data_IF_899129955796
#
_entry.id   IF_899129955796
#
_cell.length_a   1.000
_cell.length_b   1.000
_cell.length_c   1.000
_cell.angle_alpha   90.00
_cell.angle_beta   90.00
_cell.angle_gamma   90.00
#
_symmetry.space_group_name_H-M   'P 1'
#
loop_
_entity.id
_entity.type
_entity.pdbx_description
1 polymer ?
#
# COMPACT_ATOMS: atom_id res chain seq x y z
N UNK A 1 -24.84 -3.78 -14.38
CA UNK A 1 -23.33 -2.84 -14.12
C UNK A 1 -22.69 -3.74 -13.14
N UNK A 2 -21.49 -4.28 -13.22
CA UNK A 2 -20.73 -5.24 -12.30
C UNK A 2 -19.84 -4.51 -11.41
N UNK A 3 -20.32 -4.48 -10.36
CA UNK A 3 -19.40 -3.64 -9.12
C UNK A 3 -18.30 -4.05 -8.77
N UNK A 4 -17.74 -2.78 -8.86
CA UNK A 4 -16.04 -3.12 -8.56
C UNK A 4 -15.64 -2.63 -6.79
N UNK A 5 -14.48 -3.21 -6.68
CA UNK A 5 -14.29 -3.58 -5.16
C UNK A 5 -13.34 -1.82 -5.15
N UNK A 6 -12.92 -1.34 -6.15
CA UNK A 6 -13.02 0.36 -5.68
C UNK A 6 -14.23 1.22 -6.07
N UNK A 7 -15.31 1.01 -6.54
CA UNK A 7 -16.79 1.30 -5.99
C UNK A 7 -17.17 1.48 -4.61
N UNK A 8 -16.57 -0.32 -4.31
CA UNK A 8 -17.16 -0.14 -2.84
C UNK A 8 -16.81 1.12 -1.89
N UNK A 9 -15.19 0.77 -1.99
CA UNK A 9 -14.64 1.71 -1.22
C UNK A 9 -14.23 3.14 -1.30
N UNK A 10 -14.30 3.34 -2.82
CA UNK A 10 -14.90 5.06 -3.03
C UNK A 10 -15.80 5.61 -2.60
N UNK A 11 -17.04 4.56 -2.29
CA UNK A 11 -18.63 5.07 -1.84
C UNK A 11 -18.24 4.87 -0.61
N UNK A 12 -17.66 3.84 0.50
CA UNK A 12 -17.34 3.70 1.82
C UNK A 12 -16.60 5.06 2.64
N UNK A 13 -15.96 5.49 1.49
CA UNK A 13 -15.15 6.52 2.23
C UNK A 13 -15.78 8.17 2.62
N UNK A 14 -17.03 7.94 1.19
CA UNK A 14 -17.47 9.28 1.40
C UNK A 14 -18.20 9.45 2.76
N UNK A 15 -17.91 8.42 3.66
CA UNK A 15 -18.74 8.38 5.21
C UNK A 15 -17.85 8.73 6.61
N UNK A 16 -16.45 8.57 6.09
CA UNK A 16 -16.02 8.62 6.96
C UNK A 16 -16.07 10.02 8.23
N UNK A 17 -16.03 9.92 8.90
CA UNK A 17 -16.35 11.33 10.67
C UNK A 17 -17.74 11.21 10.16
N UNK A 18 -18.42 10.70 9.83
CA UNK A 18 -19.46 10.55 10.51
C UNK A 18 -19.92 9.93 11.55
N UNK A 19 -20.66 10.67 12.31
CA UNK A 19 -21.41 10.10 14.06
C UNK A 19 -22.36 10.07 14.19
N UNK A 20 -22.69 8.93 15.20
CA UNK A 20 -23.83 8.41 15.34
C UNK A 20 -24.64 9.16 15.98
N UNK A 21 -26.15 9.16 15.45
CA UNK A 21 -26.94 10.78 15.93
C UNK A 21 -26.92 11.74 15.25
N UNK A 22 -25.97 11.96 14.24
CA UNK A 22 -26.15 13.31 13.20
C UNK A 22 -27.17 12.81 12.42
N UNK A 23 -27.58 13.93 11.31
CA UNK A 23 -28.40 13.64 10.24
C UNK A 23 -27.83 12.27 9.59
N UNK A 24 -26.61 13.01 9.18
CA UNK A 24 -25.88 11.48 7.75
C UNK A 24 -26.09 10.32 8.69
N UNK A 25 -25.54 9.92 9.85
CA UNK A 25 -26.07 8.15 10.63
C UNK A 25 -27.28 8.03 10.24
N UNK A 26 -28.51 9.30 10.47
CA UNK A 26 -29.62 8.75 10.37
C UNK A 26 -30.21 8.38 8.94
N UNK A 27 -29.49 9.23 8.09
CA UNK A 27 -30.05 8.94 6.66
C UNK A 27 -29.45 7.74 6.30
N UNK A 28 -28.19 7.21 6.99
CA UNK A 28 -27.57 5.43 6.36
C UNK A 28 -29.02 4.80 7.32
N UNK A 29 -29.15 4.63 8.72
CA UNK A 29 -30.17 3.57 8.69
C UNK A 29 -31.80 3.96 8.06
N UNK A 30 -32.01 5.33 7.99
CA UNK A 30 -33.10 5.18 6.90
C UNK A 30 -33.27 4.77 5.93
N UNK A 31 -31.94 4.95 4.74
CA UNK A 31 -31.61 4.09 3.71
C UNK A 31 -31.63 2.63 3.36
N UNK A 32 -31.15 2.09 4.91
CA UNK A 32 -30.92 0.24 4.99
C UNK A 32 -32.16 -0.09 5.72
N UNK A 33 -33.10 0.86 6.03
CA UNK A 33 -34.82 0.69 6.87
C UNK A 33 -35.53 0.02 5.38
N UNK A 34 -35.59 1.20 4.76
CA UNK A 34 -36.31 1.82 3.65
C UNK A 34 -35.99 0.79 2.31
N UNK A 35 -35.13 -0.15 2.35
CA UNK A 35 -35.22 -1.40 1.56
C UNK A 35 -35.45 -2.46 1.83
N UNK A 36 -36.35 -2.84 1.14
CA UNK A 36 -37.35 -4.38 1.60
C UNK A 36 -36.92 -5.54 0.87
N UNK A 37 -37.33 -6.58 1.70
CA UNK A 37 -37.50 -7.47 3.15
C UNK A 37 -36.59 -7.08 3.96
N UNK A 38 -36.74 -6.11 5.34
CA UNK A 38 -35.57 -6.27 5.81
C UNK A 38 -34.89 -7.63 6.54
N UNK A 39 -33.84 -7.68 6.51
CA UNK A 39 -32.98 -8.80 7.71
C UNK A 39 -33.82 -9.11 8.74
N UNK A 40 -34.79 -10.28 8.84
CA UNK A 40 -35.06 -11.09 10.56
C UNK A 40 -36.13 -10.28 10.65
N UNK A 41 -36.85 -8.93 9.52
CA UNK A 41 -37.99 -8.11 10.04
C UNK A 41 -37.61 -7.15 10.35
N UNK A 42 -36.54 -6.80 11.22
CA UNK A 42 -35.81 -5.76 12.48
C UNK A 42 -35.56 -4.38 11.14
N UNK A 43 -36.34 -3.32 12.11
CA UNK A 43 -36.10 -2.27 11.74
C UNK A 43 -34.81 -1.87 12.54
N UNK A 44 -33.50 -1.57 12.07
CA UNK A 44 -32.53 -0.77 12.65
C UNK A 44 -33.08 0.41 13.65
N UNK A 45 -32.85 0.61 14.88
CA UNK A 45 -32.87 2.24 15.63
C UNK A 45 -31.83 2.54 15.07
N UNK A 46 -31.42 3.88 15.22
CA UNK A 46 -30.46 5.36 15.61
C UNK A 46 -29.82 5.12 16.44
N UNK A 47 -30.16 4.12 17.59
CA UNK A 47 -29.34 3.83 18.89
C UNK A 47 -28.68 2.53 19.18
N UNK A 48 -29.36 1.98 17.89
CA UNK A 48 -28.55 0.48 17.82
C UNK A 48 -26.67 0.35 17.22
N UNK A 49 -25.81 -0.78 17.64
CA UNK A 49 -24.85 -0.71 17.06
C UNK A 49 -24.89 -0.86 15.62
N UNK A 50 -24.34 -0.30 14.59
CA UNK A 50 -24.79 0.11 13.24
C UNK A 50 -23.50 -0.23 12.25
N UNK A 51 -22.58 -0.80 12.36
CA UNK A 51 -21.17 -1.62 11.75
C UNK A 51 -21.43 -2.37 10.55
N UNK A 52 -22.69 -3.69 10.68
CA UNK A 52 -23.44 -4.13 9.47
C UNK A 52 -24.27 -3.25 8.75
N UNK A 53 -24.94 -2.17 9.16
CA UNK A 53 -25.71 -1.52 8.81
C UNK A 53 -25.07 -0.63 7.61
N UNK A 54 -23.99 -0.12 8.14
CA UNK A 54 -23.21 0.50 7.68
C UNK A 54 -22.33 -0.51 6.09
N UNK A 55 -22.20 -1.67 6.44
CA UNK A 55 -21.71 -2.65 5.36
C UNK A 55 -22.85 -2.88 4.65
N UNK A 56 -23.79 -3.23 5.01
CA UNK A 56 -25.28 -3.55 4.23
C UNK A 56 -25.62 -2.02 3.54
N UNK A 57 -25.49 -0.78 3.99
CA UNK A 57 -26.12 0.45 3.78
C UNK A 57 -24.72 1.01 1.96
N UNK A 58 -23.51 0.17 2.33
CA UNK A 58 -22.60 0.70 1.02
C UNK A 58 -23.03 0.02 0.02
N UNK A 59 -23.34 -1.69 0.39
CA UNK A 59 -24.18 -2.81 -0.57
C UNK A 59 -25.25 -2.01 -1.10
N UNK A 60 -25.99 -1.27 -0.53
CA UNK A 60 -27.46 -1.17 -1.49
C UNK A 60 -27.10 0.43 -2.12
N UNK A 61 -25.82 0.89 -1.92
CA UNK A 61 -25.75 2.47 -2.58
C UNK A 61 -25.17 2.24 -3.78
N UNK A 62 -24.46 1.36 -3.79
CA UNK A 62 -23.74 0.90 -4.84
C UNK A 62 -23.83 -0.15 -5.64
N UNK A 63 -25.45 -1.01 -5.55
CA UNK A 63 -25.91 -2.00 -6.21
C UNK A 63 -25.49 -2.98 -5.96
N UNK A 64 -24.14 -3.52 -5.15
CA UNK A 64 -23.38 -4.34 -4.54
C UNK A 64 -24.46 -5.65 -3.82
N UNK A 65 -25.87 -5.58 -3.45
CA UNK A 65 -26.66 -5.88 -2.70
C UNK A 65 -26.58 -7.53 -2.51
N UNK A 66 -26.08 -7.89 -4.51
CA UNK A 66 -26.04 -9.66 -4.71
C UNK A 66 -24.67 -10.12 -4.39
N UNK A 67 -23.60 -9.11 -4.49
CA UNK A 67 -22.41 -9.93 -3.98
C UNK A 67 -22.36 -10.24 -2.86
N UNK A 68 -22.43 -9.21 -1.90
CA UNK A 68 -22.12 -8.96 -0.46
C UNK A 68 -23.51 -9.29 0.54
N UNK A 69 -24.46 -9.29 -0.07
CA UNK A 69 -25.66 -9.89 1.20
C UNK A 69 -26.01 -8.01 1.65
N UNK A 70 -27.07 -8.48 2.73
CA UNK A 70 -27.98 -7.44 3.39
C UNK A 70 -28.04 -7.88 4.96
N UNK A 71 -27.68 -7.61 5.72
CA UNK A 71 -27.86 -7.59 7.44
C UNK A 71 -27.47 -6.26 8.21
N UNK A 72 -27.71 -7.16 9.50
CA UNK A 72 -27.70 -5.91 10.48
C UNK A 72 -26.66 -5.86 11.52
N UNK A 73 -26.61 -7.99 11.80
CA UNK A 73 -25.70 -8.62 12.96
C UNK A 73 -24.97 -9.40 12.27
N UNK A 74 -23.36 -9.26 12.29
CA UNK A 74 -22.28 -9.54 12.07
C UNK A 74 -22.30 -11.02 11.82
N UNK A 75 -22.85 -12.08 13.26
CA UNK A 75 -22.49 -13.17 12.53
C UNK A 75 -23.60 -13.90 11.79
N UNK A 76 -24.69 -13.31 11.22
CA UNK A 76 -25.57 -13.67 10.17
C UNK A 76 -25.12 -13.47 8.84
N UNK A 77 -24.59 -12.01 9.00
CA UNK A 77 -23.82 -11.81 7.74
C UNK A 77 -22.83 -12.98 7.06
N UNK A 78 -22.23 -13.04 8.42
CA UNK A 78 -20.94 -14.59 7.83
C UNK A 78 -21.62 -15.50 7.46
N UNK A 79 -23.34 -16.07 7.97
CA UNK A 79 -23.69 -17.21 7.22
C UNK A 79 -24.25 -16.96 6.08
N UNK A 80 -24.52 -15.62 5.52
CA UNK A 80 -24.94 -15.17 4.03
C UNK A 80 -23.45 -15.29 3.15
N UNK A 81 -22.46 -14.97 3.52
CA UNK A 81 -21.37 -15.05 3.41
C UNK A 81 -20.57 -16.40 2.85
N UNK A 82 -21.20 -17.40 3.85
CA UNK A 82 -20.84 -19.01 3.62
C UNK A 82 -21.37 -19.77 2.62
N UNK A 83 -23.32 -19.31 2.57
CA UNK A 83 -24.27 -19.23 1.89
C UNK A 83 -23.86 -18.91 0.13
N UNK A 84 -22.72 -17.59 0.11
CA UNK A 84 -22.71 -17.36 -1.14
C UNK A 84 -20.98 -17.26 -1.55
N UNK A 85 -20.32 -18.61 -1.07
CA UNK A 85 -18.88 -19.45 -1.35
C UNK A 85 -17.88 -18.37 -1.14
N UNK A 86 -18.13 -16.81 -0.62
CA UNK A 86 -17.02 -15.73 -0.21
C UNK A 86 -16.39 -15.81 0.90
N UNK A 87 -17.18 -16.81 1.99
CA UNK A 87 -16.28 -16.68 2.99
C UNK A 87 -14.84 -17.34 3.00
N UNK A 88 -14.19 -16.54 4.03
CA UNK A 88 -12.62 -17.03 4.49
C UNK A 88 -12.87 -17.53 5.85
N UNK A 89 -12.51 -18.80 6.27
CA UNK A 89 -12.69 -18.34 7.64
C UNK A 89 -11.23 -18.57 8.38
N UNK A 90 -10.16 -17.93 7.40
CA UNK A 90 -8.83 -18.00 8.29
C UNK A 90 -8.38 -16.39 8.23
N UNK A 91 -8.36 -15.92 9.06
CA UNK A 91 -7.97 -14.51 9.48
C UNK A 91 -6.56 -14.01 9.54
N UNK A 92 -5.69 -15.13 8.93
CA UNK A 92 -4.03 -15.20 9.04
C UNK A 92 -3.80 -14.77 7.65
N UNK A 93 -4.75 -14.84 6.53
CA UNK A 93 -4.51 -14.38 5.17
C UNK A 93 -4.37 -13.35 5.59
N UNK A 94 -3.16 -12.62 4.10
CA UNK A 94 -3.67 -11.24 3.69
C UNK A 94 -4.44 -11.35 2.50
N UNK A 95 -5.23 -9.85 3.46
CA UNK A 95 -6.58 -9.47 2.84
C UNK A 95 -6.08 -9.09 1.38
N UNK A 96 -7.44 -8.34 0.22
CA UNK A 96 -7.20 -7.35 -0.70
C UNK A 96 -8.35 -6.55 -0.16
N UNK A 97 -7.73 -5.56 -0.81
CA UNK A 97 -9.24 -4.34 -0.97
C UNK A 97 -10.29 -4.30 -1.51
N UNK A 98 -11.28 -4.29 -0.92
CA UNK A 98 -12.49 -4.71 -1.61
C UNK A 98 -13.01 -5.72 -0.36
N UNK A 99 -12.56 -6.72 0.37
CA UNK A 99 -12.44 -8.11 1.22
C UNK A 99 -13.27 -7.23 2.49
N UNK A 100 -14.17 -7.98 2.89
CA UNK A 100 -15.13 -7.46 4.32
C UNK A 100 -14.51 -8.44 5.39
N UNK A 101 -13.93 -7.75 6.09
CA UNK A 101 -13.00 -8.35 7.64
C UNK A 101 -14.35 -8.23 8.72
N UNK A 102 -14.38 -9.55 8.94
CA UNK A 102 -15.02 -9.59 10.61
C UNK A 102 -14.31 -9.77 11.76
N UNK A 103 -14.33 -9.48 12.82
CA UNK A 103 -13.75 -8.95 14.17
C UNK A 103 -14.94 -10.35 14.82
N UNK A 104 -14.14 -10.87 16.05
CA UNK A 104 -14.88 -10.90 17.37
C UNK A 104 -14.23 -10.57 18.71
N UNK A 105 -14.41 -9.88 19.39
CA UNK A 105 -13.70 -9.33 20.18
C UNK A 105 -13.47 -9.74 21.37
N UNK A 106 -13.72 -11.36 21.88
CA UNK A 106 -13.65 -12.06 23.21
C UNK A 106 -12.66 -12.47 22.76
N UNK A 107 -11.99 -13.49 21.69
CA UNK A 107 -10.62 -13.97 21.31
C UNK A 107 -9.84 -12.87 21.28
N UNK A 108 -8.33 -13.18 21.50
CA UNK A 108 -7.44 -12.37 20.51
C UNK A 108 -6.20 -13.26 19.94
N UNK A 109 -6.57 -14.95 19.62
CA UNK A 109 -5.83 -15.65 19.15
C UNK A 109 -6.40 -15.98 18.00
N UNK A 110 -5.34 -16.76 16.88
CA UNK A 110 -5.66 -17.21 16.08
C UNK A 110 -5.54 -18.71 16.05
N UNK A 111 -6.54 -19.53 15.54
CA UNK A 111 -7.48 -19.41 14.67
C UNK A 111 -8.81 -19.05 15.17
N UNK A 112 -9.37 -17.94 15.10
CA UNK A 112 -10.60 -17.18 15.87
C UNK A 112 -11.78 -17.72 15.12
N UNK A 113 -12.99 -18.03 15.80
CA UNK A 113 -13.80 -19.21 15.19
C UNK A 113 -15.06 -19.04 15.97
N UNK A 114 -14.97 -17.98 17.06
CA UNK A 114 -16.14 -17.45 18.18
C UNK A 114 -17.16 -16.86 17.15
N UNK A 115 -17.73 -16.09 17.99
CA UNK A 115 -19.20 -15.40 17.24
C UNK A 115 -18.45 -13.91 17.06
N UNK A 116 -19.05 -13.57 15.98
CA UNK A 116 -18.32 -12.02 15.14
C UNK A 116 -19.49 -11.08 15.78
N UNK A 117 -18.66 -10.21 16.11
CA UNK A 117 -18.80 -8.64 16.95
C UNK A 117 -19.14 -7.14 15.98
N UNK A 118 -18.35 -7.36 15.14
CA UNK A 118 -18.14 -6.10 14.21
C UNK A 118 -17.65 -6.51 12.96
N UNK A 119 -17.40 -5.53 12.06
CA UNK A 119 -17.18 -5.71 10.46
C UNK A 119 -17.12 -4.59 10.15
N UNK A 120 -16.19 -4.50 8.76
CA UNK A 120 -15.94 -3.45 8.09
C UNK A 120 -15.17 -3.81 6.32
N UNK A 121 -14.75 -2.69 5.74
CA UNK A 121 -14.08 -3.09 4.41
C UNK A 121 -12.61 -3.29 4.63
N UNK A 122 -12.00 -4.03 3.83
CA UNK A 122 -10.46 -3.70 3.81
C UNK A 122 -10.45 -2.74 3.04
N UNK A 123 -9.99 -1.83 3.49
CA UNK A 123 -9.29 -0.20 2.22
C UNK A 123 -8.02 -0.80 1.55
N UNK A 124 -7.23 -0.88 2.50
CA UNK A 124 -5.79 -1.67 2.08
C UNK A 124 -5.14 -2.20 2.49
N UNK A 125 -4.06 -3.11 2.30
CA UNK A 125 -3.19 -3.84 2.85
C UNK A 125 -1.50 -3.30 2.62
N UNK A 126 -1.07 -3.04 3.17
CA UNK A 126 0.49 -2.25 3.10
C UNK A 126 1.55 -2.56 4.05
N UNK A 127 2.42 -3.47 3.68
CA UNK A 127 4.03 -3.52 5.08
C UNK A 127 3.11 -4.43 5.73
N UNK A 128 2.28 -5.45 5.47
CA UNK A 128 1.76 -6.11 6.32
C UNK A 128 0.96 -5.65 7.23
N UNK A 129 0.10 -4.60 7.40
CA UNK A 129 -0.52 -3.47 7.56
C UNK A 129 -1.99 -3.47 7.23
N UNK A 130 -3.10 -4.51 7.96
CA UNK A 130 -4.38 -4.25 7.15
C UNK A 130 -4.65 -2.69 7.58
N UNK A 131 -5.73 -1.95 6.43
CA UNK A 131 -6.22 -0.76 6.88
C UNK A 131 -7.92 -0.74 6.83
N UNK A 132 -8.45 -0.68 7.52
CA UNK A 132 -10.42 -0.84 7.33
C UNK A 132 -10.48 0.80 7.70
N UNK A 133 -11.99 0.19 6.73
CA UNK A 133 -13.14 1.36 6.56
C UNK A 133 -14.51 1.03 7.71
N UNK A 134 -14.50 1.79 8.65
CA UNK A 134 -15.78 0.47 9.54
C UNK A 134 -17.10 1.37 9.81
N UNK A 135 -17.95 1.18 10.23
CA UNK A 135 -19.05 1.98 10.79
C UNK A 135 -18.95 1.46 12.21
N UNK A 136 -20.06 2.09 13.00
CA UNK A 136 -19.76 2.50 14.39
C UNK A 136 -18.17 1.56 15.31
N UNK A 137 -17.03 2.40 14.57
CA UNK A 137 -15.96 2.26 15.20
C UNK A 137 -15.73 3.34 16.07
N UNK A 138 -16.07 3.00 17.70
CA UNK A 138 -16.29 4.50 18.35
C UNK A 138 -17.55 5.31 18.03
N UNK A 139 -18.49 4.58 17.96
CA UNK A 139 -19.75 5.55 17.43
C UNK A 139 -19.81 6.01 16.22
N UNK A 140 -18.64 5.89 15.40
CA UNK A 140 -18.23 6.80 13.87
C UNK A 140 -18.31 5.89 12.92
N UNK A 141 -18.15 6.53 11.65
CA UNK A 141 -17.23 5.90 10.69
C UNK A 141 -15.83 6.04 10.39
N UNK A 142 -14.92 5.35 10.59
CA UNK A 142 -13.25 5.24 10.94
C UNK A 142 -12.66 4.40 10.21
N UNK A 143 -11.24 4.58 9.92
CA UNK A 143 -10.42 3.97 10.05
C UNK A 143 -9.44 3.14 11.19
N UNK A 144 -9.22 1.61 10.80
CA UNK A 144 -8.20 1.12 11.88
C UNK A 144 -7.58 0.86 10.90
N UNK A 145 -6.60 0.44 11.83
CA UNK A 145 -4.99 -0.32 11.08
C UNK A 145 -4.61 -0.94 11.91
N UNK A 146 -4.54 -2.54 11.78
CA UNK A 146 -3.84 -3.80 12.27
C UNK A 146 -3.09 -4.39 11.74
N UNK A 147 -2.06 -5.33 11.79
CA UNK A 147 -0.89 -6.09 11.53
C UNK A 147 -2.28 -7.59 11.00
N UNK A 148 -1.93 -7.92 9.80
CA UNK A 148 -2.31 -9.23 9.16
C UNK A 148 -2.03 -10.61 10.11
N UNK A 149 -3.15 -11.03 10.25
CA UNK A 149 -3.21 -12.16 11.31
C UNK A 149 -3.49 -11.67 12.75
N UNK A 150 -3.90 -10.39 13.15
CA UNK A 150 -4.28 -10.23 14.09
C UNK A 150 -5.26 -10.94 14.62
N UNK A 151 -4.99 -10.85 16.32
CA UNK A 151 -6.05 -12.38 16.49
C UNK A 151 -7.53 -12.08 16.89
N UNK A 152 -7.91 -10.67 16.90
CA UNK A 152 -9.40 -10.66 16.54
C UNK A 152 -9.94 -10.96 15.38
N UNK A 153 -9.56 -10.88 14.28
CA UNK A 153 -9.80 -10.85 12.94
C UNK A 153 -10.77 -12.73 12.91
N UNK A 154 -12.06 -12.78 12.96
CA UNK A 154 -12.83 -14.10 13.09
C UNK A 154 -12.62 -14.51 11.16
N UNK A 155 -12.33 -13.64 10.50
CA UNK A 155 -12.12 -13.94 8.81
C UNK A 155 -12.67 -12.60 8.24
N UNK A 156 -12.80 -13.37 6.69
CA UNK A 156 -12.66 -12.60 5.89
C UNK A 156 -14.08 -12.82 5.01
N UNK A 157 -14.68 -12.23 4.15
CA UNK A 157 -15.33 -12.51 3.08
C UNK A 157 -14.66 -11.58 2.02
N UNK A 158 -14.23 -12.46 0.70
CA UNK A 158 -14.34 -12.19 -0.90
C UNK A 158 -15.18 -11.97 -1.90
N UNK A 159 -15.80 -11.14 -2.06
CA UNK A 159 -16.52 -10.90 -3.52
C UNK A 159 -16.42 -10.88 -4.75
N UNK A 160 -16.65 -11.61 -5.56
CA UNK A 160 -16.55 -11.72 -6.38
C UNK A 160 -17.02 -10.55 -7.54
N UNK A 161 -16.41 -9.36 -7.00
CA UNK A 161 -16.39 -7.85 -7.82
C UNK A 161 -15.85 -8.03 -9.14
N UNK A 162 -16.66 -7.74 -10.08
CA UNK A 162 -16.15 -7.18 -11.09
C UNK A 162 -15.07 -7.08 -11.17
N UNK A 163 -14.10 -7.54 -12.57
CA UNK A 163 -12.79 -6.64 -12.83
C UNK A 163 -13.32 -5.16 -13.19
N UNK A 164 -12.58 -4.28 -13.31
CA UNK A 164 -13.01 -2.78 -13.46
C UNK A 164 -12.57 -2.42 -14.42
N UNK A 165 -13.73 -2.87 -15.72
CA UNK A 165 -13.56 -2.12 -16.93
C UNK A 165 -13.91 -0.97 -16.57
N UNK A 166 -12.97 0.22 -16.14
CA UNK A 166 -13.35 1.11 -16.18
C UNK A 166 -14.62 1.98 -16.89
N UNK A 167 -15.58 2.25 -15.59
CA UNK A 167 -16.89 2.60 -15.52
C UNK A 167 -16.75 4.21 -14.95
N UNK A 168 -17.22 5.06 -16.55
CA UNK A 168 -17.45 6.37 -15.77
C UNK A 168 -16.42 7.57 -15.83
N UNK A 169 -15.78 7.41 -17.16
CA UNK A 169 -14.95 8.69 -17.44
C UNK A 169 -16.12 9.74 -18.28
N UNK A 170 -16.43 10.78 -17.33
CA UNK A 170 -17.52 11.73 -19.08
C UNK A 170 -16.71 11.69 -20.13
N UNK A 171 -17.18 11.74 -21.41
CA UNK A 171 -16.75 11.15 -22.64
C UNK A 171 -15.42 12.74 -22.26
N UNK A 172 -14.41 12.25 -22.99
CA UNK A 172 -13.00 12.84 -23.08
C UNK A 172 -12.25 12.60 -21.48
N UNK A 173 -12.62 11.76 -20.49
CA UNK A 173 -11.08 11.60 -19.22
C UNK A 173 -10.72 10.33 -20.07
N UNK A 174 -9.39 10.31 -19.64
CA UNK A 174 -8.24 8.91 -19.75
C UNK A 174 -8.86 7.88 -19.00
N UNK A 175 -8.35 6.84 -19.22
CA UNK A 175 -8.27 5.58 -18.59
C UNK A 175 -7.46 5.86 -17.13
N UNK A 176 -7.52 5.59 -15.63
CA UNK A 176 -6.32 4.99 -14.98
C UNK A 176 -5.31 4.82 -15.68
N UNK A 177 -5.58 3.42 -16.23
CA UNK A 177 -4.24 2.67 -17.14
C UNK A 177 -3.38 3.71 -18.05
N UNK A 178 -4.33 4.35 -18.70
CA UNK A 178 -3.54 5.46 -19.55
C UNK A 178 -2.88 6.66 -18.79
N UNK A 179 -3.58 6.83 -17.56
CA UNK A 179 -2.58 7.81 -16.79
C UNK A 179 -1.65 7.41 -16.11
N UNK A 180 -1.48 6.27 -15.62
CA UNK A 180 -0.41 5.25 -14.96
C UNK A 180 0.52 4.87 -15.96
N UNK A 181 -0.05 4.66 -17.45
CA UNK A 181 1.02 4.60 -18.27
C UNK A 181 1.72 6.04 -18.64
N UNK A 182 1.14 7.25 -18.17
CA UNK A 182 1.59 8.80 -18.35
C UNK A 182 2.66 8.88 -17.35
N UNK A 183 2.34 8.19 -16.32
CA UNK A 183 3.20 8.75 -15.23
C UNK A 183 4.11 8.07 -15.21
N UNK A 184 4.02 6.58 -15.25
CA UNK A 184 5.21 5.60 -16.00
C UNK A 184 6.59 6.89 -16.50
N UNK A 185 5.74 7.65 -17.67
CA UNK A 185 6.79 8.34 -19.03
C UNK A 185 7.22 9.46 -18.49
N UNK A 186 6.50 9.54 -17.18
CA UNK A 186 7.05 11.41 -17.04
C UNK A 186 6.38 12.52 -16.91
N UNK A 187 5.12 12.58 -17.75
CA UNK A 187 3.85 13.65 -18.01
C UNK A 187 3.24 14.12 -16.44
N UNK A 188 3.39 13.42 -16.16
CA UNK A 188 2.75 13.91 -14.32
C UNK A 188 3.77 14.59 -13.70
N UNK A 189 4.91 14.60 -13.78
CA UNK A 189 5.94 15.36 -12.71
C UNK A 189 6.29 14.15 -11.64
N UNK A 190 6.58 14.63 -10.41
CA UNK A 190 6.67 13.68 -9.31
C UNK A 190 6.34 14.28 -7.75
N UNK A 191 6.16 13.54 -6.96
CA UNK A 191 6.00 13.94 -5.47
C UNK A 191 4.40 14.77 -5.35
N UNK A 192 4.50 15.56 -4.57
CA UNK A 192 3.30 16.27 -4.13
C UNK A 192 3.14 17.17 -5.38
N UNK A 193 3.89 17.42 -6.82
CA UNK A 193 2.99 18.50 -7.56
C UNK A 193 2.66 17.33 -8.42
N UNK A 194 2.70 16.10 -8.31
CA UNK A 194 2.24 15.14 -9.41
C UNK A 194 0.37 14.49 -8.00
N UNK A 195 0.50 14.53 -7.19
CA UNK A 195 -0.35 14.70 -6.21
C UNK A 195 -1.35 15.76 -6.84
N UNK A 196 -1.32 16.73 -6.65
CA UNK A 196 -1.85 18.12 -6.82
C UNK A 196 -2.25 18.20 -8.55
N UNK A 197 -1.42 17.37 -9.16
CA UNK A 197 -2.15 17.53 -11.46
C UNK A 197 -3.02 16.35 -11.10
N UNK A 198 -2.91 14.89 -10.39
CA UNK A 198 -3.58 14.42 -10.65
C UNK A 198 -5.41 14.75 -10.03
N UNK A 199 -5.07 15.04 -8.87
CA UNK A 199 -5.70 15.83 -7.89
C UNK A 199 -7.44 16.97 -9.05
N UNK A 200 -6.32 17.99 -9.64
CA UNK A 200 -6.84 18.35 -10.08
C UNK A 200 -7.56 17.91 -11.39
N UNK A 201 -6.95 17.07 -12.22
CA UNK A 201 -7.63 16.31 -13.58
C UNK A 201 -9.04 15.16 -13.06
N UNK A 202 -9.18 15.13 -11.47
CA UNK A 202 -9.75 14.10 -11.35
C UNK A 202 -9.75 12.37 -10.98
N UNK A 203 -8.38 12.71 -11.27
CA UNK A 203 -7.77 11.04 -10.66
C UNK A 203 -6.97 11.02 -9.30
N UNK A 204 -7.80 10.05 -8.26
CA UNK A 204 -7.34 9.51 -7.38
C UNK A 204 -5.31 9.44 -7.47
N UNK A 205 -5.07 9.64 -7.14
CA UNK A 205 -3.15 9.53 -6.63
C UNK A 205 -3.19 7.98 -6.30
N UNK A 206 -3.44 7.58 -5.39
CA UNK A 206 -3.43 6.19 -4.90
C UNK A 206 -3.62 5.23 -5.83
N UNK A 207 -5.18 5.46 -7.18
CA UNK A 207 -5.53 4.63 -7.55
C UNK A 207 -4.93 4.91 -9.05
N UNK A 208 -4.01 6.05 -9.47
CA UNK A 208 -2.96 6.07 -10.38
C UNK A 208 -1.59 5.55 -9.80
N UNK A 209 -1.50 5.38 -8.44
CA UNK A 209 0.14 4.84 -8.39
C UNK A 209 -0.13 3.46 -7.94
N UNK A 210 -1.52 3.07 -7.70
CA UNK A 210 -1.28 1.28 -7.55
C UNK A 210 -1.30 0.69 -9.23
N UNK A 211 -1.81 1.77 -9.90
CA UNK A 211 -1.78 1.02 -11.20
C UNK A 211 -0.52 1.16 -12.23
N UNK A 212 -0.07 2.08 -11.46
CA UNK A 212 1.64 2.24 -12.48
C UNK A 212 2.65 1.24 -11.38
N UNK A 213 2.03 0.90 -9.94
CA UNK A 213 2.89 -0.53 -9.50
C UNK A 213 2.52 -1.67 -10.17
N UNK A 214 0.77 -1.93 -10.37
CA UNK A 214 0.73 -2.95 -11.43
C UNK A 214 1.23 -3.31 -12.84
N UNK A 215 1.09 -2.01 -13.59
CA UNK A 215 1.91 -1.97 -14.61
C UNK A 215 3.25 -2.37 -14.63
N UNK A 216 4.29 -1.58 -13.87
CA UNK A 216 5.62 -1.91 -13.64
C UNK A 216 5.55 -3.44 -13.52
N UNK A 217 4.45 -3.96 -13.00
CA UNK A 217 4.52 -5.72 -12.41
C UNK A 217 4.15 -6.37 -13.87
N UNK A 218 3.22 -6.00 -14.72
CA UNK A 218 3.02 -6.45 -15.62
C UNK A 218 3.49 -6.25 -16.91
N UNK A 219 4.40 -5.75 -16.87
CA UNK A 219 5.52 -6.33 -18.38
C UNK A 219 6.80 -7.30 -18.49
N UNK A 220 6.32 -8.14 -17.17
CA UNK A 220 7.49 -9.34 -16.98
C UNK A 220 6.27 -10.67 -17.24
N UNK A 221 5.56 -11.21 -18.48
CA UNK A 221 5.71 -12.45 -18.51
C UNK A 221 6.87 -13.51 -19.21
N UNK A 222 7.55 -13.61 -17.80
CA UNK A 222 8.71 -14.76 -18.05
C UNK A 222 9.66 -14.30 -16.78
N UNK A 223 9.26 -15.33 -15.37
CA UNK A 223 10.08 -15.68 -14.87
C UNK A 223 9.74 -14.64 -13.26
N UNK A 224 9.50 -15.13 -12.64
CA UNK A 224 8.75 -14.10 -11.28
C UNK A 224 10.32 -13.78 -10.57
N UNK A 225 11.28 -13.05 -10.91
CA UNK A 225 12.26 -12.27 -10.06
C UNK A 225 11.42 -11.72 -9.15
N UNK A 226 11.44 -11.73 -7.74
CA UNK A 226 10.92 -11.21 -6.79
C UNK A 226 12.27 -10.10 -6.12
N UNK A 227 13.44 -9.77 -7.21
CA UNK A 227 14.36 -8.76 -7.40
C UNK A 227 13.75 -6.98 -8.28
N UNK A 228 13.44 -6.06 -7.00
CA UNK A 228 13.21 -4.78 -6.98
C UNK A 228 14.20 -4.04 -8.15
N UNK A 229 15.33 -4.80 -8.37
CA UNK A 229 16.30 -3.49 -8.63
C UNK A 229 16.23 -4.92 -10.26
N UNK A 230 15.69 -5.85 -10.99
CA UNK A 230 16.36 -6.52 -12.12
C UNK A 230 15.86 -5.26 -12.71
N UNK A 231 15.40 -4.55 -13.62
CA UNK A 231 15.33 -3.57 -14.34
C UNK A 231 16.18 -2.77 -14.49
N UNK A 232 17.36 -1.99 -13.54
CA UNK A 232 18.38 -1.16 -13.25
C UNK A 232 19.04 -0.92 -14.63
N UNK A 233 19.74 0.03 -14.58
CA UNK A 233 20.68 -0.32 -16.23
C UNK A 233 21.77 0.03 -15.42
N UNK A 234 22.33 -0.95 -15.55
CA UNK A 234 24.32 -1.28 -15.16
C UNK A 234 25.34 -0.02 -16.17
N UNK A 235 25.94 0.43 -15.60
CA UNK A 235 26.74 1.38 -16.07
C UNK A 235 28.01 0.79 -14.87
N UNK A 236 28.74 1.98 -15.32
CA UNK A 236 30.08 2.22 -14.18
C UNK A 236 30.18 3.59 -13.73
N UNK A 237 29.32 4.76 -13.74
CA UNK A 237 29.02 5.64 -12.80
C UNK A 237 28.40 5.71 -11.53
N UNK A 238 29.12 5.84 -10.50
CA UNK A 238 28.01 6.20 -9.14
C UNK A 238 27.44 7.51 -9.58
N UNK A 239 25.92 7.51 -9.19
CA UNK A 239 25.21 8.61 -9.76
C UNK A 239 24.06 8.54 -9.05
N UNK A 240 22.92 10.02 -9.09
CA UNK A 240 21.85 9.68 -8.46
C UNK A 240 20.93 8.51 -8.25
N UNK A 241 20.66 7.93 -9.56
CA UNK A 241 20.11 6.66 -9.57
C UNK A 241 20.92 5.46 -8.65
N UNK A 242 22.33 5.15 -8.66
CA UNK A 242 23.19 4.22 -7.96
C UNK A 242 22.34 5.09 -6.28
N UNK A 243 22.24 6.08 -5.93
CA UNK A 243 22.06 6.58 -4.69
C UNK A 243 21.03 6.13 -4.15
N UNK A 244 19.65 6.58 -5.03
CA UNK A 244 18.02 6.16 -4.87
C UNK A 244 18.05 4.22 -4.44
N UNK A 245 19.14 3.53 -5.53
CA UNK A 245 19.17 2.37 -5.64
C UNK A 245 18.92 1.75 -4.22
N UNK A 246 20.20 2.31 -3.88
CA UNK A 246 20.76 2.07 -2.14
C UNK A 246 20.15 2.60 -1.00
N UNK A 247 19.34 3.47 -1.38
CA UNK A 247 18.39 4.06 -0.60
C UNK A 247 17.03 3.65 -0.56
N UNK A 248 16.38 2.89 -1.58
CA UNK A 248 15.29 2.05 -1.23
C UNK A 248 15.89 0.55 -0.87
N UNK A 249 16.96 0.19 -1.13
CA UNK A 249 17.73 -1.48 -0.44
C UNK A 249 17.29 -1.02 0.88
N UNK A 250 17.60 0.42 1.50
CA UNK A 250 18.28 -0.21 2.89
C UNK A 250 16.59 0.95 3.18
N UNK A 251 15.88 0.94 2.77
CA UNK A 251 14.48 1.29 2.98
C UNK A 251 14.62 2.57 3.70
N UNK A 252 15.11 3.79 3.24
CA UNK A 252 15.51 5.03 3.52
C UNK A 252 13.87 5.98 3.96
N UNK A 253 13.90 6.59 4.69
CA UNK A 253 12.77 7.20 4.84
C UNK A 253 12.66 8.36 3.62
N UNK A 254 14.08 8.54 3.06
CA UNK A 254 14.35 9.51 1.70
C UNK A 254 14.74 8.69 0.91
N UNK A 255 14.29 9.01 -0.13
CA UNK A 255 15.13 8.61 -1.62
C UNK A 255 14.90 9.62 -2.32
N UNK A 256 16.16 10.96 -2.38
CA UNK A 256 16.58 11.69 -3.00
C UNK A 256 17.75 11.76 -3.99
N UNK A 257 18.56 11.06 -3.89
CA UNK A 257 19.60 10.56 -4.81
C UNK A 257 20.62 11.50 -4.09
N UNK A 258 20.54 11.47 -2.81
CA UNK A 258 21.84 12.50 -1.95
C UNK A 258 22.33 11.80 -0.94
N UNK A 259 23.64 11.96 -1.16
CA UNK A 259 24.80 11.69 0.14
C UNK A 259 25.37 13.08 0.74
N UNK A 260 24.61 13.22 2.00
CA UNK A 260 24.15 14.46 2.38
C UNK A 260 25.18 14.86 3.60
N UNK A 261 25.88 16.03 3.46
CA UNK A 261 26.33 16.48 4.67
C UNK A 261 28.31 15.54 4.83
N UNK A 262 29.17 15.39 3.61
CA UNK A 262 29.76 14.81 3.76
C UNK A 262 31.42 15.54 4.09
N UNK A 263 33.16 14.66 4.19
CA UNK A 263 33.57 15.41 4.52
C UNK A 263 34.26 14.96 2.72
N UNK A 264 34.94 16.27 1.91
CA UNK A 264 35.30 15.96 0.87
C UNK A 264 36.56 15.26 0.87
N UNK A 265 36.80 14.57 0.33
CA UNK A 265 38.23 13.90 -0.33
C UNK A 265 38.51 13.56 -1.86
N UNK A 266 39.41 12.91 -2.37
CA UNK A 266 39.73 12.70 -3.35
C UNK A 266 38.56 11.13 -3.90
N UNK A 267 39.07 10.44 -2.59
CA UNK A 267 38.00 9.61 -2.07
C UNK A 267 37.12 9.03 -2.81
N UNK A 268 36.15 10.23 -2.49
CA UNK A 268 34.75 10.00 -3.03
C UNK A 268 34.53 11.40 -4.04
N UNK A 269 35.45 11.84 -4.89
CA UNK A 269 35.45 12.88 -5.98
C UNK A 269 34.65 12.31 -7.30
N UNK A 270 34.49 11.23 -7.20
CA UNK A 270 34.05 10.05 -8.34
C UNK A 270 32.31 10.09 -8.29
N UNK A 271 32.07 10.40 -6.83
CA UNK A 271 30.13 10.07 -6.42
C UNK A 271 29.24 11.85 -6.97
N UNK A 272 28.42 11.27 -7.61
CA UNK A 272 27.75 12.04 -8.54
C UNK A 272 26.29 12.38 -7.38
N UNK A 273 26.06 13.00 -6.63
CA UNK A 273 24.81 13.37 -5.69
C UNK A 273 25.33 13.45 -4.66
N UNK A 274 27.09 13.87 -4.20
CA UNK A 274 27.28 13.60 -2.87
C UNK A 274 27.41 15.44 -2.28
N UNK A 275 26.71 15.76 -1.17
CA UNK A 275 27.14 16.95 -0.97
C UNK A 275 27.82 17.45 0.30
N UNK A 276 29.02 18.01 0.65
CA UNK A 276 29.47 18.40 1.58
C UNK A 276 29.21 19.19 2.81
N UNK A 277 29.56 18.76 3.73
CA UNK A 277 29.59 19.74 4.97
C UNK A 277 29.68 18.56 6.39
N UNK A 278 29.16 19.07 7.33
CA UNK A 278 28.75 18.99 8.67
C UNK A 278 27.27 17.74 8.62
N UNK A 279 26.93 16.33 9.66
CA UNK A 279 26.01 15.94 9.97
C UNK A 279 26.06 14.41 9.12
N UNK A 280 26.21 14.26 8.26
CA UNK A 280 26.33 12.85 7.53
C UNK A 280 25.14 12.64 6.84
N UNK A 281 25.24 11.20 6.26
CA UNK A 281 23.94 10.99 5.56
C UNK A 281 23.37 9.33 6.18
N UNK A 282 21.90 9.60 6.15
CA UNK A 282 21.69 8.39 6.67
C UNK A 282 21.77 6.70 5.67
N UNK A 283 21.98 7.33 4.33
CA UNK A 283 22.57 6.40 3.63
C UNK A 283 23.81 5.60 4.05
N UNK A 284 24.79 6.52 4.23
CA UNK A 284 26.43 5.75 4.61
C UNK A 284 26.36 5.30 6.04
N UNK A 285 25.23 6.01 7.43
CA UNK A 285 24.81 5.25 8.08
C UNK A 285 24.52 3.42 8.32
N UNK A 286 23.59 3.52 7.60
CA UNK A 286 23.19 1.78 6.81
C UNK A 286 23.54 1.31 5.98
N UNK A 287 24.54 2.08 5.02
CA UNK A 287 26.05 0.90 4.45
C UNK A 287 26.79 0.46 5.58
N UNK A 288 27.17 1.63 6.53
CA UNK A 288 28.31 1.19 7.46
C UNK A 288 27.77 0.07 8.46
N UNK A 289 26.73 0.50 8.66
CA UNK A 289 25.45 -0.86 9.61
C UNK A 289 25.91 -2.24 9.20
N UNK A 290 25.37 -2.54 7.57
CA UNK A 290 25.34 -3.46 6.99
C UNK A 290 26.63 -4.33 6.68
N UNK A 291 27.98 -3.40 6.72
CA UNK A 291 29.27 -3.74 6.65
C UNK A 291 29.66 -3.78 7.89
N UNK A 292 29.03 -3.54 9.01
CA UNK A 292 29.88 -3.93 10.52
C UNK A 292 31.15 -3.00 10.51
N UNK A 293 30.64 -1.73 10.35
CA UNK A 293 31.68 -0.51 10.58
C UNK A 293 31.27 0.30 11.33
N UNK A 294 32.04 1.22 12.42
CA UNK A 294 31.89 2.23 13.10
C UNK A 294 30.64 3.16 12.36
N UNK A 295 29.32 3.71 12.68
CA UNK A 295 28.74 4.25 12.39
C UNK A 295 29.10 6.33 12.64
N UNK A 296 29.97 6.71 11.74
CA UNK A 296 30.30 8.02 11.51
C UNK A 296 29.65 8.85 10.49
N UNK A 297 29.11 8.02 9.61
CA UNK A 297 27.87 8.60 8.55
C UNK A 297 28.69 9.52 7.82
N UNK A 298 30.09 8.91 7.58
CA UNK A 298 30.74 9.55 6.16
C UNK A 298 31.16 8.51 5.29
N UNK A 299 31.17 9.02 4.38
CA UNK A 299 31.75 8.22 3.43
C UNK A 299 33.50 8.27 2.82
N UNK A 300 33.81 7.61 3.71
CA UNK A 300 35.56 7.89 3.84
C UNK A 300 35.89 6.35 3.66
N UNK A 301 37.48 6.66 3.15
CA UNK A 301 38.10 5.45 2.48
C UNK A 301 37.61 3.90 2.97
N UNK A 302 37.89 4.03 4.74
CA UNK A 302 37.64 2.35 4.82
C UNK A 302 35.95 2.15 4.92
N UNK A 303 35.16 2.91 5.03
CA UNK A 303 33.81 2.47 4.14
C UNK A 303 33.86 2.10 2.18
N UNK A 304 34.39 3.10 1.70
CA UNK A 304 34.76 2.13 0.42
C UNK A 304 35.74 1.23 0.11
N UNK A 305 36.34 1.24 1.09
CA UNK A 305 37.19 -0.03 0.84
C UNK A 305 36.55 -1.49 1.40
N UNK A 306 35.41 -1.02 2.35
CA UNK A 306 34.99 -2.14 3.06
C UNK A 306 33.82 -2.92 2.20
N UNK A 307 33.25 -2.03 1.17
CA UNK A 307 32.23 -2.36 -0.08
C UNK A 307 33.11 -2.36 -0.56
N UNK A 308 34.24 -1.69 -1.41
CA UNK A 308 34.72 -2.81 -2.41
C UNK A 308 35.26 -4.13 -2.07
N UNK A 309 35.83 -4.65 -1.03
CA UNK A 309 36.18 -6.21 -0.14
C UNK A 309 34.65 -6.67 -0.60
N UNK A 310 33.46 -6.39 0.03
CA UNK A 310 32.12 -7.07 0.10
C UNK A 310 31.91 -7.49 -1.35
N UNK A 311 31.73 -6.56 -2.24
CA UNK A 311 31.62 -6.53 -3.60
C UNK A 311 32.43 -6.81 -4.97
N UNK A 312 33.79 -7.81 -3.77
CA UNK A 312 34.21 -8.43 -4.70
C UNK A 312 35.25 -7.49 -5.99
N UNK A 313 35.44 -6.08 -6.05
CA UNK A 313 36.13 -5.37 -6.03
C UNK A 313 37.74 -4.82 -5.59
N UNK A 314 38.69 -4.03 -6.72
CA UNK A 314 39.89 -4.02 -6.40
C UNK A 314 39.65 -2.69 -5.33
N UNK A 315 40.29 -2.87 -4.35
CA UNK A 315 40.96 -2.76 -2.80
C UNK A 315 41.40 -1.10 -2.64
N UNK A 316 41.20 -0.34 -3.38
CA UNK A 316 41.79 1.27 -3.43
C UNK A 316 41.28 1.99 -2.82
N UNK A 317 40.55 1.75 -1.78
CA UNK A 317 39.61 2.74 -1.05
C UNK A 317 39.12 4.08 -1.56
N UNK A 318 38.91 4.02 -3.18
CA UNK A 318 38.75 5.56 -3.88
C UNK A 318 37.22 5.19 -4.62
N UNK A 319 36.58 6.31 -5.08
CA UNK A 319 35.50 6.01 -5.87
C UNK A 319 35.84 6.82 -7.09
N UNK A 320 35.76 6.28 -8.05
CA UNK A 320 36.88 6.91 -9.12
C UNK A 320 35.31 7.42 -10.53
N UNK A 321 35.56 7.56 -11.46
CA UNK A 321 34.61 8.05 -12.42
C UNK A 321 35.43 7.43 -13.96
N UNK A 322 35.34 6.51 -14.28
CA UNK A 322 34.86 5.33 -14.24
C UNK A 322 34.68 4.30 -13.54
N UNK A 323 33.50 3.99 -12.28
CA UNK A 323 33.75 3.30 -10.76
C UNK A 323 33.66 1.34 -11.19
N UNK A 324 34.80 0.90 -10.95
CA UNK A 324 34.42 -0.45 -11.01
C UNK A 324 33.37 -0.79 -9.80
N UNK A 325 33.45 -0.56 -8.44
CA UNK A 325 32.75 -0.75 -7.28
C UNK A 325 31.27 -0.11 -7.51
N UNK A 326 30.77 0.80 -8.67
CA UNK A 326 29.72 1.42 -8.99
C UNK A 326 29.22 0.16 -9.29
N UNK A 327 29.50 -0.14 -10.83
CA UNK A 327 29.15 -1.11 -11.84
C UNK A 327 28.79 -2.53 -11.34
N UNK A 328 29.56 -2.92 -10.00
CA UNK A 328 29.78 -4.32 -9.31
C UNK A 328 28.17 -4.39 -8.49
N UNK A 329 28.00 -2.79 -7.75
CA UNK A 329 26.90 -2.63 -7.32
C UNK A 329 25.73 -2.62 -7.89
N UNK A 330 25.64 -1.80 -9.10
CA UNK A 330 24.38 -2.18 -9.71
C UNK A 330 24.13 -3.34 -10.67
N UNK A 331 25.41 -4.19 -10.80
CA UNK A 331 25.12 -5.86 -11.52
C UNK A 331 24.42 -6.40 -10.30
N UNK A 332 25.08 -6.30 -8.88
CA UNK A 332 24.30 -7.44 -7.97
C UNK A 332 23.03 -7.01 -7.64
N UNK A 333 23.14 -5.94 -7.05
CA UNK A 333 21.57 -5.32 -6.92
C UNK A 333 20.15 -5.97 -8.36
N UNK A 334 20.87 -5.53 -9.63
CA UNK A 334 19.94 -6.70 -10.77
C UNK A 334 19.76 -8.09 -10.49
N UNK A 335 20.85 -8.57 -10.45
CA UNK A 335 20.90 -9.90 -10.37
C UNK A 335 20.60 -10.70 -9.37
N UNK A 336 21.08 -10.35 -8.45
CA UNK A 336 20.61 -10.31 -6.37
C UNK A 336 19.62 -10.36 -5.24
N UNK A 337 19.30 -8.67 -6.10
CA UNK A 337 18.33 -8.00 -5.33
C UNK A 337 19.18 -7.12 -3.91
N UNK A 338 20.69 -7.40 -3.97
CA UNK A 338 21.66 -6.81 -2.87
C UNK A 338 22.91 -6.21 -3.45
N UNK A 339 23.37 -5.55 -3.19
CA UNK A 339 24.65 -4.52 -3.18
C UNK A 339 25.38 -5.58 -3.24
N UNK A 340 25.96 -6.29 -2.40
CA UNK A 340 26.93 -7.31 -2.32
C UNK A 340 26.75 -8.63 -1.99
#
# INVERSE_FOLDING_TARGET
MTVSANTILTEARKYLGIVMGTTSHKSIVDKYNATKPLPVGYQVKYTDDWCDTFVSFIGISTGATDLIGRECGVQRHIDIFKSKGIWIEDGRITPKAGDIVCFNWDDATQSNDGWADHIGFVESVANGVVTTIEGNYGRQVKRRTMPVGWGYIRGYARPAYGTSASAGGTAGQKTIETIAKEVINGAWGNGDDRKKKLAAAGYSYDAVQAKVTELLKGSSSSQVSTNPFANITVNDKWDTDLNKYLQRYYSLKTVDGIISGQIKGAWNAGIIGITFGTGGSDLVAAIQNDLGLTVDRNMGPETIGSMQSKAGTTKDKEITNPSALAKKIKQNLKTKGKPW
#
